data_IF_014965256428
#
_entry.id   IF_014965256428
#
_cell.length_a   1.000
_cell.length_b   1.000
_cell.length_c   1.000
_cell.angle_alpha   90.00
_cell.angle_beta   90.00
_cell.angle_gamma   90.00
#
_symmetry.space_group_name_H-M   'P 1'
#
loop_
_entity.id
_entity.type
_entity.pdbx_description
1 polymer ?
#
# COMPACT_ATOMS: atom_id res chain seq x y z
N UNK A 1 6.92 -7.36 10.64
CA UNK A 1 7.23 -6.35 10.51
C UNK A 1 8.68 -5.55 10.09
N UNK A 2 8.65 -4.82 8.66
CA UNK A 2 10.20 -4.18 8.59
C UNK A 2 10.14 -2.83 9.14
N UNK A 3 10.72 -2.16 9.54
CA UNK A 3 11.31 -0.80 9.56
C UNK A 3 11.95 -0.10 8.44
N UNK A 4 11.17 0.94 8.30
CA UNK A 4 11.77 2.11 7.33
C UNK A 4 11.46 3.48 8.23
N UNK A 5 12.30 3.89 8.96
CA UNK A 5 12.32 4.80 9.34
C UNK A 5 12.77 6.02 8.66
N UNK A 6 13.41 6.17 7.67
CA UNK A 6 13.62 6.87 6.73
C UNK A 6 12.66 7.05 6.00
N UNK A 7 12.12 6.31 5.46
CA UNK A 7 10.62 6.44 4.62
C UNK A 7 11.40 5.80 3.02
N UNK A 8 12.28 5.02 3.22
CA UNK A 8 13.01 5.27 1.99
C UNK A 8 12.64 3.75 0.89
N UNK A 9 11.64 3.33 1.64
CA UNK A 9 11.02 2.09 0.80
C UNK A 9 9.86 2.88 0.39
N UNK A 10 8.97 3.90 0.89
CA UNK A 10 7.73 3.92 0.86
C UNK A 10 7.99 4.93 -0.31
N UNK A 11 9.32 5.38 -0.30
CA UNK A 11 9.07 6.57 -1.13
C UNK A 11 9.11 5.84 -2.43
N UNK A 12 10.42 4.69 -2.55
CA UNK A 12 10.56 4.11 -3.68
C UNK A 12 9.11 3.34 -4.48
N UNK A 13 8.21 3.07 -3.64
CA UNK A 13 6.93 2.59 -4.01
C UNK A 13 5.83 3.62 -4.07
N UNK A 14 6.35 5.08 -4.14
CA UNK A 14 5.30 6.06 -4.37
C UNK A 14 4.04 5.99 -3.15
N UNK A 15 4.02 5.98 -1.98
CA UNK A 15 3.54 5.62 -0.98
C UNK A 15 3.35 6.95 0.11
N UNK A 16 4.49 7.46 -0.07
CA UNK A 16 5.08 8.62 0.77
C UNK A 16 4.76 9.97 0.03
N UNK A 17 3.85 10.72 0.38
CA UNK A 17 3.32 11.88 -0.38
C UNK A 17 2.05 12.64 0.96
N UNK A 18 1.84 13.62 0.20
CA UNK A 18 0.94 14.76 1.17
C UNK A 18 -0.41 14.15 1.12
N UNK A 19 -0.90 14.44 2.67
CA UNK A 19 -2.20 14.62 3.69
C UNK A 19 -2.68 15.26 4.03
N UNK A 20 -4.61 15.40 3.90
CA UNK A 20 -4.87 16.29 4.41
C UNK A 20 -5.97 16.02 5.23
N UNK A 21 -5.59 16.34 6.40
CA UNK A 21 -6.48 15.86 7.68
C UNK A 21 -7.16 17.18 8.62
N UNK A 22 -8.07 17.42 8.88
CA UNK A 22 -8.84 18.32 9.24
C UNK A 22 -7.81 19.59 9.60
N UNK A 23 -7.86 20.31 8.17
CA UNK A 23 -7.33 21.22 7.38
C UNK A 23 -5.97 21.87 7.54
N UNK A 24 -5.06 20.74 7.93
CA UNK A 24 -3.82 20.22 7.94
C UNK A 24 -2.75 19.54 6.93
N UNK A 25 -1.99 19.99 6.71
CA UNK A 25 -1.37 19.19 5.09
C UNK A 25 -0.20 18.93 6.12
N UNK A 26 -0.01 17.28 5.85
CA UNK A 26 1.58 16.79 6.28
C UNK A 26 1.74 15.55 5.47
N UNK A 27 2.91 15.50 5.33
CA UNK A 27 3.50 13.94 4.77
C UNK A 27 3.25 13.44 5.27
N UNK A 28 2.88 11.99 5.06
CA UNK A 28 2.30 10.86 5.91
C UNK A 28 2.52 9.11 4.64
N UNK A 29 2.10 8.16 5.14
CA UNK A 29 2.26 6.74 4.14
C UNK A 29 0.77 6.93 3.99
N UNK A 30 0.46 6.67 2.74
CA UNK A 30 -0.81 6.01 2.15
C UNK A 30 -0.63 4.62 1.97
N UNK A 31 -1.96 4.27 2.50
CA UNK A 31 -2.17 2.81 2.55
C UNK A 31 -2.50 2.05 1.48
N UNK A 32 -1.14 1.55 0.65
CA UNK A 32 -1.36 0.89 -0.45
C UNK A 32 -0.84 -0.91 -0.32
N UNK A 33 -1.41 -1.79 -0.85
CA UNK A 33 -0.69 -3.14 -0.74
C UNK A 33 -0.52 -3.61 -2.39
N UNK A 34 0.69 -4.28 -2.29
CA UNK A 34 1.45 -4.95 -3.34
C UNK A 34 1.18 -6.23 -3.50
N UNK A 35 1.19 -6.44 -4.56
CA UNK A 35 1.25 -8.39 -5.08
C UNK A 35 2.44 -8.14 -6.04
N UNK A 36 3.42 -8.74 -5.83
CA UNK A 36 5.24 -8.94 -6.10
C UNK A 36 5.43 -10.49 -6.51
N UNK A 37 5.19 -10.57 -8.12
CA UNK A 37 5.80 -11.87 -8.47
C UNK A 37 7.13 -12.20 -8.50
N UNK A 38 7.80 -13.58 -8.54
CA UNK A 38 8.99 -14.06 -8.12
C UNK A 38 10.06 -13.18 -8.92
N UNK A 39 9.79 -12.78 -10.33
CA UNK A 39 11.03 -12.08 -10.40
C UNK A 39 10.52 -10.61 -10.34
N UNK A 40 10.09 -9.96 -9.31
CA UNK A 40 10.26 -8.72 -8.59
C UNK A 40 8.82 -7.88 -9.14
N UNK A 41 8.14 -8.24 -10.24
CA UNK A 41 6.97 -7.53 -10.97
C UNK A 41 6.03 -7.26 -10.12
N UNK A 42 5.35 -5.91 -10.05
CA UNK A 42 4.04 -5.66 -9.58
C UNK A 42 2.99 -6.33 -9.95
N UNK A 43 2.37 -7.32 -9.75
CA UNK A 43 1.32 -7.80 -10.60
C UNK A 43 -0.04 -7.36 -9.84
N UNK A 44 -0.37 -6.48 -8.83
CA UNK A 44 -1.52 -5.79 -8.73
C UNK A 44 -1.54 -4.61 -7.58
N UNK A 45 -1.66 -3.64 -7.98
CA UNK A 45 -2.04 -2.70 -6.55
C UNK A 45 -3.37 -2.72 -6.18
N UNK A 46 -3.90 -2.45 -4.76
CA UNK A 46 -4.39 -2.86 -4.26
C UNK A 46 -4.54 -0.96 -3.35
N UNK A 47 -4.90 -0.20 -3.96
CA UNK A 47 -5.62 0.80 -3.23
C UNK A 47 -6.68 1.79 -3.05
N UNK A 48 -7.72 0.73 -2.82
CA UNK A 48 -9.32 1.03 -2.71
C UNK A 48 -9.81 0.07 -1.91
N UNK A 49 -9.69 -0.11 -0.85
CA UNK A 49 -10.56 -0.96 -0.11
C UNK A 49 -11.02 -0.52 1.05
N UNK A 50 -12.24 -1.10 2.10
CA UNK A 50 -12.43 -1.26 3.35
C UNK A 50 -11.37 -2.00 4.18
N UNK A 51 -10.89 -0.89 5.33
CA UNK A 51 -9.72 -1.88 6.29
C UNK A 51 -10.35 -3.09 6.55
N UNK A 52 -11.51 -3.07 7.18
CA UNK A 52 -12.16 -4.46 7.73
C UNK A 52 -12.12 -5.87 6.54
N UNK A 53 -12.29 -5.44 5.13
CA UNK A 53 -12.52 -6.18 4.17
C UNK A 53 -11.16 -6.90 3.64
N UNK A 54 -9.69 -5.90 3.64
CA UNK A 54 -8.86 -5.95 3.18
C UNK A 54 -8.53 -7.32 2.52
N UNK A 55 -7.87 -7.83 4.05
CA UNK A 55 -7.53 -9.78 3.98
C UNK A 55 -8.03 -9.91 3.05
N UNK A 56 -9.71 -10.00 2.90
CA UNK A 56 -10.50 -10.83 2.18
C UNK A 56 -10.55 -10.75 0.88
N UNK A 57 -10.57 -9.36 0.40
CA UNK A 57 -9.94 -8.88 -0.94
C UNK A 57 -9.06 -9.26 -1.34
N UNK A 58 -7.82 -9.55 -0.55
CA UNK A 58 -6.41 -10.21 -1.04
C UNK A 58 -6.53 -11.48 -1.57
N UNK A 59 -7.24 -12.47 -0.44
CA UNK A 59 -7.76 -13.58 -0.76
C UNK A 59 -8.33 -14.33 -1.80
N UNK A 60 -9.70 -13.50 -1.98
CA UNK A 60 -10.49 -13.81 -3.21
C UNK A 60 -9.37 -13.49 -4.35
N UNK A 61 -8.68 -12.34 -4.43
CA UNK A 61 -7.67 -12.14 -5.61
C UNK A 61 -7.06 -13.15 -6.17
N UNK A 62 -6.93 -13.48 -5.21
CA UNK A 62 -5.40 -14.80 -5.11
C UNK A 62 -5.90 -15.94 -5.57
N UNK A 63 -6.84 -16.38 -5.33
CA UNK A 63 -7.83 -17.27 -5.75
C UNK A 63 -8.16 -17.31 -7.43
N UNK A 64 -8.45 -16.24 -7.83
CA UNK A 64 -8.79 -15.81 -8.86
C UNK A 64 -7.83 -16.08 -10.44
N UNK A 65 -6.68 -15.83 -9.60
CA UNK A 65 -5.47 -16.10 -10.70
C UNK A 65 -5.52 -17.08 -11.28
#
# INVERSE_FOLDING_TARGET
>A
MLSDPDHQVAEQFGVWGEKKFMGRTYDGIHRISFLINESGNIMQVFDKFKIKDHHQMIIDYLRSL
#
